data_IF_749002572030
#
_entry.id   IF_749002572030
#
_cell.length_a   1.000
_cell.length_b   1.000
_cell.length_c   1.000
_cell.angle_alpha   90.00
_cell.angle_beta   90.00
_cell.angle_gamma   90.00
#
_symmetry.space_group_name_H-M   'P 1'
#
loop_
_entity.id
_entity.type
_entity.pdbx_description
1 polymer ?
#
# COMPACT_ATOMS: atom_id res chain seq x y z
N UNK A 1 -0.86 -42.73 -26.13
CA UNK A 1 -2.35 -42.25 -26.05
C UNK A 1 -2.61 -41.81 -24.87
N UNK A 2 -3.08 -40.06 -24.81
CA UNK A 2 -3.18 -38.87 -25.43
C UNK A 2 -2.47 -37.90 -24.22
N UNK A 3 -1.46 -37.42 -25.14
CA UNK A 3 -1.60 -36.16 -24.30
C UNK A 3 -2.59 -35.01 -24.66
N UNK A 4 -3.01 -34.17 -23.81
CA UNK A 4 -3.72 -32.88 -24.03
C UNK A 4 -3.86 -32.19 -22.97
N UNK A 5 -2.69 -30.96 -22.93
CA UNK A 5 -2.82 -29.46 -23.69
C UNK A 5 -3.57 -28.77 -22.76
N UNK A 6 -2.85 -27.81 -21.86
CA UNK A 6 -3.27 -26.65 -21.14
C UNK A 6 -4.05 -25.52 -21.82
N UNK A 7 -5.43 -25.45 -21.39
CA UNK A 7 -6.23 -24.26 -22.27
C UNK A 7 -5.91 -23.13 -21.55
N UNK A 8 -4.89 -22.40 -22.53
CA UNK A 8 -4.34 -20.90 -22.37
C UNK A 8 -5.94 -19.99 -22.60
N UNK A 9 -6.67 -19.71 -21.57
CA UNK A 9 -7.95 -19.07 -21.84
C UNK A 9 -7.18 -17.42 -21.72
N UNK A 10 -7.41 -16.47 -23.40
CA UNK A 10 -7.30 -15.29 -23.49
C UNK A 10 -8.36 -14.47 -23.00
N UNK A 11 -7.27 -13.10 -22.58
CA UNK A 11 -7.83 -11.85 -22.38
C UNK A 11 -9.20 -11.87 -23.32
N UNK A 12 -10.27 -12.13 -22.50
CA UNK A 12 -11.55 -11.11 -23.21
C UNK A 12 -12.00 -10.08 -22.40
N UNK A 13 -12.08 -8.75 -22.74
CA UNK A 13 -12.72 -7.75 -21.95
C UNK A 13 -14.45 -7.72 -22.23
N UNK A 14 -15.19 -6.40 -22.00
CA UNK A 14 -16.36 -6.81 -21.52
C UNK A 14 -17.79 -7.03 -22.06
N UNK A 15 -18.54 -7.50 -21.06
CA UNK A 15 -19.84 -7.49 -21.50
C UNK A 15 -20.80 -7.59 -20.10
N UNK A 16 -21.46 -6.73 -19.87
CA UNK A 16 -22.32 -6.36 -19.22
C UNK A 16 -23.57 -7.38 -18.38
N UNK A 17 -23.35 -7.27 -16.59
CA UNK A 17 -24.54 -7.09 -16.18
C UNK A 17 -25.48 -8.09 -15.94
N UNK A 18 -25.61 -9.30 -14.59
CA UNK A 18 -26.65 -9.05 -14.09
C UNK A 18 -26.64 -8.60 -12.41
N UNK A 19 -27.55 -8.09 -12.35
CA UNK A 19 -27.93 -7.13 -11.43
C UNK A 19 -28.38 -7.71 -9.89
N UNK A 20 -27.48 -8.75 -9.17
CA UNK A 20 -27.70 -8.80 -7.79
C UNK A 20 -27.01 -8.64 -7.06
N UNK A 21 -27.58 -7.80 -5.85
CA UNK A 21 -26.84 -7.31 -4.70
C UNK A 21 -26.44 -8.39 -3.72
N UNK A 22 -25.26 -8.70 -3.84
CA UNK A 22 -24.42 -9.66 -2.98
C UNK A 22 -23.04 -8.76 -2.91
N UNK A 23 -22.74 -8.69 -1.52
CA UNK A 23 -20.70 -8.03 -1.46
C UNK A 23 -20.04 -9.23 -2.20
N UNK A 24 -19.42 -9.00 -3.33
CA UNK A 24 -18.30 -9.08 -3.86
C UNK A 24 -17.19 -8.05 -3.72
N UNK A 25 -16.49 -7.61 -2.67
CA UNK A 25 -15.45 -7.13 -2.15
C UNK A 25 -14.27 -7.45 -2.79
N UNK A 26 -14.22 -7.23 -4.49
CA UNK A 26 -13.03 -6.91 -5.01
C UNK A 26 -11.87 -6.34 -3.99
N UNK A 27 -10.77 -7.23 -3.44
CA UNK A 27 -9.47 -6.57 -3.29
C UNK A 27 -9.33 -5.56 -3.90
N UNK A 28 -9.10 -4.12 -3.29
CA UNK A 28 -8.58 -2.77 -4.75
C UNK A 28 -7.38 -3.15 -5.09
N UNK A 29 -6.99 -2.66 -5.77
CA UNK A 29 -5.81 -2.66 -6.54
C UNK A 29 -4.19 -2.44 -5.85
N UNK A 30 -3.28 -3.24 -5.67
CA UNK A 30 -2.11 -2.68 -5.04
C UNK A 30 -1.60 -2.05 -5.92
N UNK A 31 -1.71 -0.14 -5.41
CA UNK A 31 -0.92 0.76 -6.19
C UNK A 31 0.25 0.83 -5.57
N UNK A 32 1.28 2.02 -6.03
CA UNK A 32 2.73 2.46 -5.28
C UNK A 32 3.33 3.86 -5.69
N UNK A 33 3.11 4.78 -4.91
CA UNK A 33 3.87 5.86 -5.07
C UNK A 33 4.95 6.27 -4.36
N UNK A 34 5.66 7.73 -4.04
CA UNK A 34 6.54 8.09 -2.98
C UNK A 34 6.16 8.85 -2.18
N UNK A 35 6.25 8.83 -0.93
CA UNK A 35 5.62 9.38 0.11
C UNK A 35 6.12 10.69 0.24
N UNK A 36 5.59 12.07 0.03
CA UNK A 36 6.05 13.36 0.29
C UNK A 36 6.00 13.83 1.44
N UNK A 37 5.45 13.19 2.45
CA UNK A 37 4.97 13.50 4.16
C UNK A 37 5.08 12.84 4.83
N UNK A 38 5.11 12.63 6.06
CA UNK A 38 4.97 11.57 6.93
C UNK A 38 4.24 12.22 8.49
N UNK A 39 3.50 11.38 9.25
CA UNK A 39 2.84 11.58 10.29
C UNK A 39 3.17 10.38 11.42
N UNK A 40 3.51 10.32 12.13
CA UNK A 40 3.39 9.11 13.27
C UNK A 40 2.81 9.74 14.56
N UNK A 41 1.79 8.96 14.72
CA UNK A 41 1.18 8.81 15.88
C UNK A 41 2.01 8.69 17.42
N UNK A 42 1.83 9.33 18.28
CA UNK A 42 2.62 8.98 19.65
C UNK A 42 1.97 8.34 20.37
N UNK A 43 0.21 8.12 20.23
CA UNK A 43 -0.38 7.19 21.55
C UNK A 43 -1.47 7.11 20.11
N UNK A 44 -1.96 5.52 20.14
CA UNK A 44 -3.40 4.89 19.46
C UNK A 44 -4.13 6.04 19.18
N UNK A 45 -5.18 6.00 18.23
CA UNK A 45 -6.04 6.94 17.34
C UNK A 45 -6.81 6.54 16.84
N UNK A 46 -8.27 6.03 16.74
CA UNK A 46 -8.53 6.07 18.00
C UNK A 46 -8.17 4.99 19.32
N UNK A 47 -8.81 5.61 20.63
CA UNK A 47 -8.19 4.54 21.46
C UNK A 47 -8.03 3.18 21.35
N UNK A 48 -8.88 2.82 20.51
CA UNK A 48 -9.24 1.08 20.38
C UNK A 48 -8.19 0.37 19.19
N UNK A 49 -7.41 1.71 18.93
CA UNK A 49 -6.91 0.77 17.39
C UNK A 49 -5.48 0.69 17.74
N UNK A 50 -4.68 0.50 16.69
CA UNK A 50 -3.02 0.70 16.50
C UNK A 50 -2.69 1.55 16.41
N UNK A 51 -1.62 2.22 16.55
CA UNK A 51 -0.80 3.20 16.61
C UNK A 51 -0.28 3.35 15.28
N UNK A 52 -0.25 4.09 14.19
CA UNK A 52 0.09 3.88 13.01
C UNK A 52 1.01 5.19 12.71
N UNK A 53 1.56 4.76 11.53
CA UNK A 53 2.31 5.34 10.62
C UNK A 53 1.63 6.10 9.46
N UNK A 54 1.38 7.30 9.27
CA UNK A 54 1.07 7.80 8.02
C UNK A 54 1.95 8.30 7.17
N UNK A 55 1.80 7.80 5.70
CA UNK A 55 2.54 8.71 4.55
C UNK A 55 1.55 9.10 3.80
N UNK A 56 1.70 10.40 3.18
CA UNK A 56 1.46 11.28 2.17
C UNK A 56 1.50 10.86 0.91
N UNK A 57 0.68 9.86 0.31
CA UNK A 57 1.00 9.38 -1.33
C UNK A 57 0.37 10.02 -1.87
N UNK A 58 0.69 10.63 -3.13
CA UNK A 58 -0.37 11.10 -4.43
C UNK A 58 -1.25 11.88 -3.30
N UNK A 59 -0.62 12.93 -3.00
CA UNK A 59 -1.69 14.07 -2.49
C UNK A 59 -3.23 13.31 -1.14
N UNK A 60 -2.36 11.92 -0.95
CA UNK A 60 -3.61 11.24 0.11
C UNK A 60 -2.99 10.20 0.96
N UNK A 61 -2.94 10.34 2.23
CA UNK A 61 -2.76 9.59 3.49
C UNK A 61 -3.20 8.28 3.71
N UNK A 62 -2.10 7.41 3.66
CA UNK A 62 -2.07 5.94 4.12
C UNK A 62 -1.25 5.56 5.15
N UNK A 63 -1.76 4.58 6.05
CA UNK A 63 -1.17 4.15 6.92
C UNK A 63 -0.66 2.47 6.96
N UNK A 64 0.63 2.72 7.76
CA UNK A 64 1.03 1.53 8.22
C UNK A 64 0.48 0.93 10.07
N UNK A 65 -0.48 0.22 10.25
CA UNK A 65 -0.49 0.22 11.65
C UNK A 65 0.55 -0.71 12.27
N UNK A 66 0.85 -0.75 13.64
CA UNK A 66 1.56 -1.26 14.05
C UNK A 66 3.19 -0.97 13.88
N UNK A 67 3.61 0.26 13.68
CA UNK A 67 4.59 0.92 12.78
C UNK A 67 6.02 0.11 14.63
N UNK A 68 7.16 -1.09 14.00
CA UNK A 68 7.88 -0.98 15.04
C UNK A 68 9.22 0.20 14.82
N UNK A 69 10.44 0.39 15.91
CA UNK A 69 10.99 0.98 16.30
C UNK A 69 11.70 1.10 14.85
N UNK A 70 12.20 0.48 14.26
CA UNK A 70 13.16 0.13 13.22
C UNK A 70 12.86 1.21 12.35
N UNK A 71 11.41 0.09 11.86
CA UNK A 71 10.98 1.33 10.04
C UNK A 71 10.05 2.63 10.33
N UNK A 72 10.00 3.11 12.06
CA UNK A 72 9.98 4.52 12.46
C UNK A 72 11.12 5.34 12.09
N UNK A 73 12.63 4.71 12.39
CA UNK A 73 13.18 5.65 12.72
C UNK A 73 13.88 5.34 11.08
N UNK A 74 13.83 4.38 10.57
CA UNK A 74 14.24 4.78 8.81
C UNK A 74 13.47 5.67 8.32
N UNK A 75 11.91 5.46 8.18
CA UNK A 75 11.64 6.35 7.40
C UNK A 75 11.57 8.04 8.58
N UNK A 76 11.68 8.41 9.33
CA UNK A 76 11.89 9.58 9.77
C UNK A 76 13.49 9.99 9.40
N UNK A 77 14.46 9.00 9.69
CA UNK A 77 15.57 9.08 8.75
C UNK A 77 15.75 9.57 7.43
N UNK A 78 14.89 9.29 6.56
CA UNK A 78 14.80 9.30 5.39
C UNK A 78 14.04 10.94 5.23
N UNK A 79 13.17 10.97 5.60
CA UNK A 79 12.42 12.15 5.48
C UNK A 79 13.39 13.30 5.91
N UNK A 80 14.32 13.46 7.14
CA UNK A 80 15.60 14.17 7.77
C UNK A 80 16.46 14.36 6.27
N UNK A 81 16.61 13.48 5.72
CA UNK A 81 17.72 13.49 4.58
C UNK A 81 17.19 13.50 3.14
N UNK A 82 15.99 14.46 2.70
CA UNK A 82 15.53 13.72 1.57
C UNK A 82 16.41 13.85 0.28
N UNK A 83 17.56 14.73 0.37
CA UNK A 83 18.30 14.27 -0.46
C UNK A 83 19.02 13.38 -0.89
N UNK A 84 18.90 12.53 0.24
CA UNK A 84 20.04 11.23 0.16
C UNK A 84 18.94 9.78 0.39
N UNK A 85 17.53 10.14 0.80
CA UNK A 85 16.73 9.12 0.21
C UNK A 85 15.22 9.35 0.02
N UNK A 86 14.54 8.16 -0.33
CA UNK A 86 12.79 8.34 -1.19
C UNK A 86 12.29 7.28 -0.02
N UNK A 87 11.15 7.64 0.31
CA UNK A 87 10.39 6.50 0.45
C UNK A 87 9.25 5.78 -0.20
N UNK A 88 10.00 4.61 -0.97
CA UNK A 88 9.02 3.90 -1.50
C UNK A 88 7.28 3.36 -0.82
N UNK A 89 6.47 3.53 -1.18
CA UNK A 89 5.43 2.55 -0.65
C UNK A 89 4.43 2.20 -1.90
N UNK A 90 3.88 0.42 -1.08
CA UNK A 90 2.33 -0.11 -1.85
C UNK A 90 1.44 0.18 -0.79
N UNK A 91 0.77 0.42 -1.26
CA UNK A 91 -1.03 0.44 -0.99
C UNK A 91 -1.93 -0.54 -1.55
N UNK A 92 -3.38 -0.38 -0.68
CA UNK A 92 -4.42 -0.76 -1.08
C UNK A 92 -5.59 -0.08 -0.82
N UNK A 93 -6.00 0.67 -1.07
CA UNK A 93 -6.60 1.68 -0.62
C UNK A 93 -5.92 2.38 0.67
N UNK A 94 -6.46 3.24 1.59
CA UNK A 94 -5.79 3.62 3.20
C UNK A 94 -4.73 2.73 3.36
N UNK A 95 -4.63 1.53 3.20
CA UNK A 95 -3.68 0.09 4.09
C UNK A 95 -2.31 0.31 3.07
N UNK A 96 -1.44 1.04 4.11
CA UNK A 96 -0.11 0.48 3.58
C UNK A 96 0.30 -0.85 3.74
N UNK A 97 1.00 -1.45 2.71
CA UNK A 97 1.02 -3.28 2.27
C UNK A 97 2.46 -3.20 2.01
N UNK A 98 3.33 -2.80 1.97
CA UNK A 98 4.47 -3.04 1.87
C UNK A 98 5.33 -1.28 1.57
N UNK A 99 6.45 -1.52 2.23
CA UNK A 99 7.54 0.57 2.32
C UNK A 99 8.78 -0.36 1.97
N UNK A 100 9.78 0.74 1.50
CA UNK A 100 11.16 0.67 1.13
C UNK A 100 11.72 2.22 1.84
N UNK A 101 12.99 2.15 1.84
CA UNK A 101 13.61 3.66 1.93
C UNK A 101 14.71 3.23 1.55
N UNK A 102 14.45 3.57 -0.04
CA UNK A 102 15.78 3.85 -0.87
C UNK A 102 16.49 5.07 -0.70
N UNK A 103 17.81 4.45 -1.45
CA UNK A 103 19.18 6.20 -1.12
C UNK A 103 18.72 6.45 -2.82
N UNK A 104 19.15 7.55 -2.88
CA UNK A 104 19.24 8.48 -3.89
C UNK A 104 20.69 8.91 -4.60
N UNK A 105 21.04 7.89 -5.55
CA UNK A 105 22.46 7.59 -6.51
C UNK A 105 23.06 9.19 -5.94
#
# INVERSE_FOLDING_TARGET
MKQITDPQVALTGPREIVKERGLLGGEAPVSSGLAKEYWLELVQYPEDSARSLWLNVDDQWRCFHSPNAQIQNAVQNAFNNPKQFDVLVWYQDIKIVGLVVHSKG
#
